data_IF_760845377054
#
_entry.id   IF_760845377054
#
_cell.length_a   1.000
_cell.length_b   1.000
_cell.length_c   1.000
_cell.angle_alpha   90.00
_cell.angle_beta   90.00
_cell.angle_gamma   90.00
#
_symmetry.space_group_name_H-M   'P 1'
#
loop_
_entity.id
_entity.type
_entity.pdbx_description
1 polymer ?
#
# COMPACT_ATOMS: atom_id res chain seq x y z
N UNK A 1 -13.14 58.59 26.04
CA UNK A 1 -13.85 59.33 27.54
C UNK A 1 -14.97 59.34 26.89
N UNK A 2 -16.05 58.17 26.96
CA UNK A 2 -17.65 58.65 26.49
C UNK A 2 -18.22 57.47 25.68
N UNK A 3 -18.95 56.39 26.50
CA UNK A 3 -19.55 54.95 26.54
C UNK A 3 -21.08 55.74 26.50
N UNK A 4 -21.73 55.15 25.08
CA UNK A 4 -23.00 55.08 24.75
C UNK A 4 -23.09 53.73 24.37
N UNK A 5 -23.82 52.88 25.28
CA UNK A 5 -24.58 51.75 25.17
C UNK A 5 -26.19 51.90 24.16
N UNK A 6 -26.30 50.99 23.07
CA UNK A 6 -27.70 50.60 22.69
C UNK A 6 -27.77 49.19 22.26
N UNK A 7 -28.00 48.56 23.48
CA UNK A 7 -28.94 46.75 23.65
C UNK A 7 -29.84 46.99 22.72
N UNK A 8 -29.76 45.96 21.40
CA UNK A 8 -31.21 44.94 21.13
C UNK A 8 -31.16 43.77 21.58
N UNK A 9 -31.68 43.82 22.53
CA UNK A 9 -31.85 42.14 22.86
C UNK A 9 -32.96 41.70 22.28
N UNK A 10 -32.66 40.60 21.18
CA UNK A 10 -34.23 39.52 21.02
C UNK A 10 -33.45 38.37 20.68
N UNK A 11 -33.08 37.22 20.86
CA UNK A 11 -33.94 36.38 21.57
C UNK A 11 -35.03 36.03 20.23
N UNK A 12 -34.62 34.30 20.18
CA UNK A 12 -34.48 33.38 20.78
C UNK A 12 -33.94 32.41 19.68
N UNK A 13 -33.52 30.72 20.50
CA UNK A 13 -32.74 29.90 20.33
C UNK A 13 -33.08 28.57 19.44
N UNK A 14 -32.03 28.08 18.85
CA UNK A 14 -32.15 27.29 18.43
C UNK A 14 -31.19 26.42 17.59
N UNK A 15 -30.03 25.84 17.62
CA UNK A 15 -29.39 24.75 18.29
C UNK A 15 -29.36 23.87 16.28
N UNK A 16 -28.44 23.25 16.59
CA UNK A 16 -27.87 22.00 15.65
C UNK A 16 -27.39 22.60 14.38
N UNK A 17 -26.25 22.44 13.88
CA UNK A 17 -25.21 21.44 14.25
C UNK A 17 -23.74 21.66 13.84
N UNK A 18 -22.77 21.66 14.64
CA UNK A 18 -21.54 21.20 14.35
C UNK A 18 -21.19 20.52 12.76
N UNK A 19 -20.35 20.69 12.07
CA UNK A 19 -19.68 19.70 11.23
C UNK A 19 -17.70 20.67 10.80
N UNK A 20 -17.34 19.38 10.98
CA UNK A 20 -15.59 20.04 10.42
C UNK A 20 -14.88 20.83 10.44
N UNK A 21 -13.44 20.82 11.06
CA UNK A 21 -12.26 19.44 11.49
C UNK A 21 -11.29 19.88 10.59
N UNK A 22 -9.76 19.51 10.79
CA UNK A 22 -8.98 20.67 10.49
C UNK A 22 -7.80 19.46 9.31
N UNK A 23 -8.29 20.64 8.30
CA UNK A 23 -7.41 19.28 7.13
C UNK A 23 -5.89 19.46 6.86
N UNK A 24 -5.47 19.53 7.76
CA UNK A 24 -3.56 19.17 7.59
C UNK A 24 -3.19 18.00 7.98
N UNK A 25 -3.99 16.88 7.31
CA UNK A 25 -3.44 15.66 7.26
C UNK A 25 -2.06 15.59 6.17
N UNK A 26 -1.24 14.75 6.84
CA UNK A 26 0.08 15.20 6.21
C UNK A 26 0.40 14.44 4.52
N UNK A 27 1.45 14.87 4.57
CA UNK A 27 2.17 14.50 2.83
C UNK A 27 3.04 12.91 3.47
N UNK A 28 2.66 11.95 3.99
CA UNK A 28 3.20 11.07 4.29
C UNK A 28 2.55 9.65 2.96
N UNK A 29 3.01 9.96 1.91
CA UNK A 29 2.36 9.17 0.90
C UNK A 29 2.54 7.57 1.83
N UNK A 30 1.21 6.82 1.43
CA UNK A 30 0.89 5.28 1.47
C UNK A 30 2.96 4.81 1.85
N UNK A 31 2.82 4.62 3.40
CA UNK A 31 3.67 3.87 3.78
C UNK A 31 3.63 2.86 3.86
N UNK A 32 4.18 2.07 2.85
CA UNK A 32 4.55 0.10 3.40
C UNK A 32 3.15 -0.35 3.81
N UNK A 33 2.15 -1.17 3.31
CA UNK A 33 0.69 -1.57 4.38
C UNK A 33 -0.44 -0.52 3.50
N UNK A 34 -0.05 0.33 2.66
CA UNK A 34 -1.33 0.34 2.03
C UNK A 34 -2.42 -0.56 1.71
N UNK A 35 -4.01 -0.38 2.13
CA UNK A 35 -4.79 -0.95 1.78
C UNK A 35 -4.83 -1.38 0.20
N UNK A 36 -3.97 -2.32 -0.32
CA UNK A 36 -4.09 -3.12 -1.78
C UNK A 36 -5.64 -3.80 -1.85
N UNK A 37 -6.25 -3.20 -3.47
CA UNK A 37 -7.43 -4.22 -3.84
C UNK A 37 -6.90 -5.43 -3.76
N UNK A 38 -7.00 -6.40 -2.75
CA UNK A 38 -6.91 -7.95 -3.11
C UNK A 38 -8.05 -8.76 -4.77
N UNK A 39 -8.58 -7.79 -5.33
CA UNK A 39 -9.22 -8.03 -6.44
C UNK A 39 -8.55 -7.72 -7.51
N UNK A 40 -7.67 -6.27 -7.39
CA UNK A 40 -7.07 -6.08 -8.71
C UNK A 40 -5.75 -6.75 -8.31
N UNK A 41 -4.92 -7.62 -9.61
CA UNK A 41 -4.27 -8.71 -10.03
C UNK A 41 -2.86 -7.64 -9.84
N UNK A 42 -2.64 -6.83 -10.44
CA UNK A 42 -1.92 -5.48 -10.22
C UNK A 42 -1.32 -5.22 -8.67
N UNK A 43 -2.24 -5.22 -8.00
CA UNK A 43 -2.37 -4.43 -6.82
C UNK A 43 -1.65 -6.15 -5.55
N UNK A 44 -2.14 -6.97 -6.19
CA UNK A 44 -1.91 -8.50 -5.57
C UNK A 44 -0.24 -8.45 -5.96
N UNK A 45 0.01 -8.73 -7.03
CA UNK A 45 1.29 -8.55 -7.24
C UNK A 45 2.33 -7.62 -6.54
N UNK A 46 2.11 -6.70 -6.72
CA UNK A 46 2.81 -5.22 -5.66
C UNK A 46 3.15 -5.52 -4.30
N UNK A 47 1.92 -6.12 -3.78
CA UNK A 47 1.79 -6.50 -2.56
C UNK A 47 3.05 -7.66 -2.04
N UNK A 48 2.97 -9.24 -2.77
CA UNK A 48 3.16 -10.20 -3.13
C UNK A 48 4.97 -9.64 -3.19
N UNK A 49 5.21 -8.76 -3.99
CA UNK A 49 6.99 -8.51 -4.37
C UNK A 49 6.90 -7.10 -2.78
N UNK A 50 6.57 -6.22 -2.23
CA UNK A 50 6.99 -5.96 -1.12
C UNK A 50 6.98 -6.90 -0.19
N UNK A 51 6.37 -8.02 0.10
CA UNK A 51 6.13 -8.87 1.14
C UNK A 51 7.90 -9.65 1.22
N UNK A 52 7.65 -10.18 -0.01
CA UNK A 52 9.23 -10.55 -0.24
C UNK A 52 10.18 -9.99 -0.36
N UNK A 53 10.66 -8.58 -0.80
CA UNK A 53 11.06 -7.60 -0.43
C UNK A 53 11.84 -7.37 1.18
N UNK A 54 10.34 -7.78 2.00
CA UNK A 54 10.48 -7.38 3.84
C UNK A 54 11.02 -8.57 4.36
N UNK A 55 10.76 -9.66 3.75
CA UNK A 55 11.12 -10.44 4.33
C UNK A 55 12.98 -10.79 4.29
N UNK A 56 13.22 -10.50 2.93
CA UNK A 56 14.41 -10.64 2.30
C UNK A 56 15.67 -9.58 2.68
N UNK A 57 15.18 -8.41 3.05
CA UNK A 57 15.57 -7.34 4.03
C UNK A 57 15.98 -7.18 5.27
N UNK A 58 14.88 -8.16 5.53
CA UNK A 58 15.01 -7.90 7.44
C UNK A 58 15.80 -9.48 7.58
N UNK A 59 15.94 -10.61 6.67
CA UNK A 59 16.50 -11.65 7.05
C UNK A 59 15.68 -12.75 7.70
N UNK A 60 14.31 -12.43 7.55
CA UNK A 60 13.37 -13.11 7.97
C UNK A 60 12.92 -14.55 6.59
N UNK A 61 13.70 -15.99 7.72
CA UNK A 61 13.90 -17.22 6.60
C UNK A 61 12.30 -17.82 6.62
N UNK A 62 12.22 -18.04 5.67
CA UNK A 62 10.75 -19.09 5.09
C UNK A 62 11.32 -20.71 5.95
N UNK A 63 9.99 -20.92 6.35
CA UNK A 63 10.74 -22.87 6.37
C UNK A 63 10.96 -23.23 4.94
N UNK A 64 11.44 -24.43 5.43
CA UNK A 64 11.92 -25.29 4.30
C UNK A 64 10.98 -25.73 3.07
N UNK A 65 11.51 -25.65 1.93
CA UNK A 65 10.57 -25.44 0.87
C UNK A 65 9.22 -24.53 0.90
N UNK A 66 9.40 -23.69 1.47
CA UNK A 66 8.64 -22.56 1.30
C UNK A 66 9.14 -21.44 0.61
N UNK A 67 10.05 -21.15 0.26
CA UNK A 67 10.86 -20.64 -0.56
C UNK A 67 10.77 -20.22 -2.04
N UNK A 68 10.37 -21.41 -2.72
CA UNK A 68 10.72 -22.18 -4.05
C UNK A 68 8.84 -21.73 -4.37
N UNK A 69 7.68 -22.17 -3.25
CA UNK A 69 6.28 -22.06 -3.12
C UNK A 69 6.27 -20.34 -3.67
N UNK A 70 6.43 -19.59 -2.79
CA UNK A 70 6.87 -17.58 -2.91
C UNK A 70 7.32 -17.53 -3.65
N UNK A 71 8.36 -17.93 -4.57
CA UNK A 71 8.62 -17.59 -6.23
C UNK A 71 7.56 -17.85 -6.85
N UNK A 72 6.98 -19.15 -7.31
CA UNK A 72 5.87 -19.67 -7.65
C UNK A 72 5.39 -18.96 -7.69
N UNK A 73 4.09 -18.55 -6.40
CA UNK A 73 3.43 -17.36 -6.48
C UNK A 73 3.13 -15.93 -6.78
N UNK A 74 5.06 -15.68 -6.72
CA UNK A 74 5.39 -14.10 -7.28
C UNK A 74 5.29 -14.28 -8.66
N UNK A 75 5.95 -15.37 -9.50
CA UNK A 75 5.43 -15.87 -11.03
C UNK A 75 4.35 -15.62 -11.68
N UNK A 76 3.25 -16.12 -11.06
CA UNK A 76 2.10 -16.18 -11.15
C UNK A 76 1.36 -15.28 -10.89
N UNK A 77 0.98 -14.39 -9.78
CA UNK A 77 0.53 -13.19 -9.78
C UNK A 77 1.85 -11.97 -11.25
N UNK A 78 2.50 -12.20 -10.87
CA UNK A 78 2.82 -10.89 -12.40
C UNK A 78 2.65 -11.48 -13.40
N UNK A 79 1.74 -12.63 -13.84
CA UNK A 79 1.41 -13.04 -15.21
C UNK A 79 -0.04 -12.56 -15.41
N UNK A 80 -1.05 -12.83 -13.66
CA UNK A 80 -1.84 -12.18 -13.85
C UNK A 80 -1.33 -10.14 -14.13
N UNK A 81 -0.84 -9.71 -13.50
CA UNK A 81 -0.93 -8.51 -13.72
C UNK A 81 -0.41 -7.59 -15.13
N UNK A 82 0.19 -8.82 -15.85
CA UNK A 82 0.92 -8.70 -17.07
C UNK A 82 -0.70 -8.85 -18.17
N UNK A 83 -1.23 -9.86 -17.81
CA UNK A 83 -2.55 -9.83 -18.62
C UNK A 83 -3.67 -8.40 -18.18
N UNK A 84 -3.64 -8.29 -16.82
CA UNK A 84 -4.66 -7.29 -16.30
C UNK A 84 -3.97 -5.72 -17.28
N UNK A 85 -3.04 -5.71 -16.87
CA UNK A 85 -2.50 -4.64 -17.55
C UNK A 85 -2.57 -4.33 -18.89
N UNK A 86 -1.88 -5.19 -19.62
CA UNK A 86 -2.65 -5.48 -21.53
C UNK A 86 -3.92 -5.50 -21.51
N UNK A 87 -4.60 -5.93 -21.11
CA UNK A 87 -6.37 -5.94 -21.13
C UNK A 87 -6.86 -4.57 -20.64
N UNK A 88 -6.04 -3.73 -19.96
CA UNK A 88 -6.37 -2.19 -19.68
C UNK A 88 -6.06 -1.09 -20.68
N UNK A 89 -4.78 -1.39 -21.23
CA UNK A 89 -4.30 -0.76 -22.62
C UNK A 89 -4.63 -1.14 -23.67
N UNK A 90 -5.37 -2.30 -24.11
CA UNK A 90 -6.25 -2.76 -25.31
C UNK A 90 -5.08 -3.14 -25.81
N UNK A 91 -3.90 -4.01 -25.49
CA UNK A 91 -2.74 -4.33 -26.15
C UNK A 91 -2.13 -5.72 -25.75
N UNK A 92 -1.23 -6.24 -26.38
CA UNK A 92 -0.82 -7.90 -26.22
C UNK A 92 0.59 -7.41 -24.90
N UNK A 93 0.46 -8.99 -23.97
CA UNK A 93 0.82 -9.11 -22.69
C UNK A 93 2.66 -8.68 -23.03
N UNK A 94 2.96 -9.16 -24.22
CA UNK A 94 4.63 -9.22 -25.00
C UNK A 94 4.52 -7.12 -25.10
N UNK A 95 3.87 -6.57 -25.30
CA UNK A 95 4.29 -5.23 -25.32
C UNK A 95 5.07 -4.23 -24.66
N UNK A 96 6.01 -4.30 -25.47
CA UNK A 96 7.42 -3.26 -24.20
C UNK A 96 6.74 -2.52 -23.73
N UNK A 97 5.70 -1.89 -23.56
CA UNK A 97 5.04 -0.64 -22.43
C UNK A 97 4.42 -1.56 -21.33
N UNK A 98 3.91 -2.25 -21.85
CA UNK A 98 3.16 -3.58 -20.22
C UNK A 98 4.21 -3.91 -19.84
N UNK A 99 5.36 -4.38 -20.57
CA UNK A 99 6.39 -5.57 -19.92
C UNK A 99 7.56 -3.90 -19.14
N UNK A 100 7.56 -2.77 -19.58
CA UNK A 100 8.73 -1.27 -19.34
C UNK A 100 7.32 -1.33 -17.99
N UNK A 101 6.18 -1.37 -18.13
CA UNK A 101 5.56 -1.19 -16.39
C UNK A 101 5.87 -1.97 -14.96
N UNK A 102 5.56 -3.27 -15.53
CA UNK A 102 6.32 -4.61 -14.88
C UNK A 102 7.73 -4.03 -14.47
N UNK A 103 8.74 -3.73 -15.08
CA UNK A 103 9.80 -3.90 -14.45
C UNK A 103 9.69 -2.52 -13.76
N UNK A 104 8.99 -1.01 -14.13
CA UNK A 104 9.28 -0.11 -13.03
C UNK A 104 8.34 -0.42 -11.99
N UNK A 105 7.35 -0.91 -11.27
CA UNK A 105 6.91 -1.21 -10.62
C UNK A 105 7.44 -2.38 -9.68
N UNK A 106 8.17 -3.29 -9.87
CA UNK A 106 9.15 -4.15 -9.06
C UNK A 106 9.64 -3.18 -8.98
N UNK A 107 10.74 -2.42 -9.31
CA UNK A 107 12.06 -1.45 -8.48
C UNK A 107 11.48 -0.73 -7.73
N UNK A 108 9.91 0.18 -8.16
CA UNK A 108 10.06 0.93 -6.97
C UNK A 108 9.24 -0.09 -5.83
N UNK A 109 8.60 -1.13 -5.65
CA UNK A 109 8.40 -2.16 -4.64
C UNK A 109 9.28 -1.85 -3.77
N UNK A 110 10.47 -2.89 -4.86
CA UNK A 110 11.62 -3.05 -3.93
C UNK A 110 12.05 -2.01 -2.60
N UNK A 111 12.55 -0.89 -3.67
CA UNK A 111 13.09 0.34 -3.75
C UNK A 111 12.16 0.93 -2.09
N UNK A 112 10.80 1.16 -2.15
CA UNK A 112 9.91 1.49 -0.84
C UNK A 112 10.28 0.44 0.05
N UNK A 113 10.26 -0.57 0.03
CA UNK A 113 10.42 -1.62 1.33
C UNK A 113 12.10 -1.24 1.71
N UNK A 114 12.51 -1.14 1.32
CA UNK A 114 14.41 -0.96 1.32
C UNK A 114 14.11 0.15 1.86
N UNK A 115 14.01 1.17 1.71
CA UNK A 115 13.84 2.90 2.69
C UNK A 115 12.84 2.53 3.51
N UNK A 116 11.56 2.06 3.58
CA UNK A 116 10.55 1.88 4.63
C UNK A 116 11.35 1.05 5.81
N UNK A 117 12.53 0.12 5.50
CA UNK A 117 13.07 -0.35 6.31
C UNK A 117 14.09 0.26 7.23
N UNK A 118 15.19 1.11 6.26
CA UNK A 118 16.18 2.08 6.56
C UNK A 118 15.57 3.00 7.61
N UNK A 119 14.36 3.52 7.36
CA UNK A 119 13.82 4.68 8.14
C UNK A 119 13.36 4.40 9.77
N UNK A 120 12.34 2.83 9.47
CA UNK A 120 11.66 2.28 10.56
C UNK A 120 12.29 0.84 11.40
N UNK A 121 13.13 0.49 11.01
CA UNK A 121 13.38 -0.87 11.12
C UNK A 121 12.48 -1.98 11.34
N UNK A 122 13.12 -3.11 11.04
CA UNK A 122 12.37 -4.67 10.85
C UNK A 122 11.08 -4.68 11.76
N UNK A 123 11.33 -4.15 12.74
CA UNK A 123 10.25 -4.18 14.03
C UNK A 123 8.84 -3.29 14.09
N UNK A 124 8.78 -2.45 12.75
CA UNK A 124 7.66 -1.44 12.48
C UNK A 124 6.43 -2.59 12.17
N UNK A 125 5.81 -2.17 12.88
CA UNK A 125 4.24 -2.82 12.54
C UNK A 125 4.08 -3.41 11.35
N UNK A 126 4.01 -2.65 10.27
CA UNK A 126 3.98 -2.48 9.12
C UNK A 126 5.04 -3.56 8.35
N UNK A 127 6.31 -3.72 8.37
CA UNK A 127 7.45 -4.16 7.90
C UNK A 127 7.10 -5.80 8.24
N UNK A 128 6.50 -6.12 9.83
CA UNK A 128 6.00 -7.29 9.83
C UNK A 128 4.60 -7.21 9.42
N UNK A 129 3.82 -6.75 9.43
CA UNK A 129 2.54 -6.85 8.17
C UNK A 129 2.94 -7.95 7.14
N UNK A 130 4.24 -7.15 6.38
CA UNK A 130 4.51 -7.68 5.32
C UNK A 130 5.18 -9.04 5.21
N UNK A 131 6.05 -9.16 6.43
CA UNK A 131 7.10 -10.60 6.67
C UNK A 131 5.43 -11.82 7.02
N UNK A 132 4.29 -11.43 7.55
CA UNK A 132 3.46 -12.07 8.09
C UNK A 132 2.94 -12.53 6.57
N UNK A 133 2.93 -11.54 5.89
CA UNK A 133 2.19 -11.87 4.17
C UNK A 133 2.81 -12.75 3.38
N UNK A 134 4.48 -12.56 3.46
CA UNK A 134 4.81 -13.18 3.10
C UNK A 134 4.97 -15.19 3.12
N UNK A 135 5.09 -15.29 4.69
CA UNK A 135 4.76 -16.36 5.60
C UNK A 135 3.48 -17.26 4.82
N UNK A 136 2.43 -16.31 4.44
CA UNK A 136 1.09 -16.93 4.65
C UNK A 136 0.98 -17.06 2.63
N UNK A 137 1.68 -16.21 1.98
CA UNK A 137 1.63 -16.54 0.25
C UNK A 137 2.48 -17.76 0.40
N UNK A 138 3.66 -17.68 0.98
CA UNK A 138 4.52 -19.02 0.87
C UNK A 138 3.86 -20.26 1.50
N UNK A 139 2.68 -20.62 2.77
CA UNK A 139 1.87 -21.48 2.96
C UNK A 139 0.66 -22.14 1.90
N UNK A 140 0.60 -21.12 0.55
CA UNK A 140 -0.43 -20.58 -0.40
C UNK A 140 -1.94 -20.21 0.03
N UNK A 141 -1.80 -19.19 1.05
CA UNK A 141 -3.30 -18.78 2.34
C UNK A 141 -2.72 -17.08 1.59
N UNK A 142 -3.41 -17.07 0.53
CA UNK A 142 -3.64 -15.93 -0.33
C UNK A 142 -4.66 -15.03 -0.03
#
# INVERSE_FOLDING_TARGET
>A
MGDRTARIRGGWPLAVLLLAGPLLAGCAGPVVGAAYDAKDPVDRWQAALRANSARYVCGAPLAEGREARLADALVEAQHQAETALALRADTAVTDPEVLGDIASRRTLQERVVRDAVAERGCSDPQIMDLIGLAERLSAGQA
#
